data_IF_530716356618
#
_entry.id   IF_530716356618
#
_cell.length_a   1.000
_cell.length_b   1.000
_cell.length_c   1.000
_cell.angle_alpha   90.00
_cell.angle_beta   90.00
_cell.angle_gamma   90.00
#
_symmetry.space_group_name_H-M   'P 1'
#
loop_
_entity.id
_entity.type
_entity.pdbx_description
1 polymer ?
#
# COMPACT_ATOMS: atom_id res chain seq x y z
N UNK A 1 -17.58 22.42 1.87
CA UNK A 1 -17.18 21.54 2.24
C UNK A 1 -16.49 22.00 3.62
N UNK A 2 -16.52 21.55 4.66
CA UNK A 2 -16.30 22.17 5.98
C UNK A 2 -14.66 22.00 6.02
N UNK A 3 -13.97 23.11 6.57
CA UNK A 3 -12.59 22.88 7.06
C UNK A 3 -12.56 22.56 7.93
N UNK A 4 -11.62 21.31 8.32
CA UNK A 4 -11.37 20.50 9.44
C UNK A 4 -9.95 21.09 10.25
N UNK A 5 -9.73 21.52 11.35
CA UNK A 5 -8.67 22.53 11.82
C UNK A 5 -7.61 21.08 12.15
N UNK A 6 -8.28 19.46 12.09
CA UNK A 6 -6.99 18.65 12.31
C UNK A 6 -6.11 18.59 10.73
N UNK A 7 -6.85 19.03 9.90
CA UNK A 7 -6.01 19.12 8.54
C UNK A 7 -4.31 19.75 8.62
N UNK A 8 -5.03 20.80 9.30
CA UNK A 8 -3.86 22.05 9.52
C UNK A 8 -3.00 21.98 10.23
N UNK A 9 -3.26 20.67 11.33
CA UNK A 9 -1.99 20.17 12.11
C UNK A 9 -0.95 18.88 11.17
N UNK A 10 -1.76 18.48 10.62
CA UNK A 10 -1.16 17.08 9.93
C UNK A 10 -0.65 17.88 8.45
N UNK A 11 -0.82 19.02 8.04
CA UNK A 11 -0.14 20.09 7.25
C UNK A 11 1.06 20.30 7.54
N UNK A 12 1.01 20.45 9.27
CA UNK A 12 2.11 21.17 9.45
C UNK A 12 3.71 19.89 9.86
N UNK A 13 2.72 18.80 9.95
CA UNK A 13 3.31 17.04 10.37
C UNK A 13 3.88 17.07 9.24
N UNK A 14 3.38 17.35 7.84
CA UNK A 14 4.13 16.69 6.66
C UNK A 14 5.30 17.56 6.32
N UNK A 15 5.22 19.06 6.35
CA UNK A 15 6.07 20.17 6.40
C UNK A 15 7.24 19.65 6.93
N UNK A 16 7.11 18.85 8.16
CA UNK A 16 8.32 18.73 8.83
C UNK A 16 9.14 17.63 8.71
N UNK A 17 10.63 18.01 8.39
CA UNK A 17 11.49 17.45 7.72
C UNK A 17 12.49 16.26 8.77
N UNK A 18 11.82 16.22 9.91
CA UNK A 18 11.82 15.21 11.19
C UNK A 18 10.74 14.38 11.41
N UNK A 19 9.83 14.63 10.45
CA UNK A 19 9.11 14.08 11.16
C UNK A 19 8.47 12.84 11.18
N UNK A 20 8.32 12.41 11.80
CA UNK A 20 8.29 10.42 12.70
C UNK A 20 7.04 9.53 12.11
N UNK A 21 6.72 8.86 12.03
CA UNK A 21 5.34 8.11 11.68
C UNK A 21 4.08 8.68 12.63
N UNK A 22 3.29 9.37 11.77
CA UNK A 22 1.73 9.71 12.53
C UNK A 22 0.99 8.79 13.22
N UNK A 23 0.20 8.12 14.30
CA UNK A 23 -0.63 7.42 15.18
C UNK A 23 -1.72 8.65 15.23
N UNK A 24 -3.20 8.42 14.12
CA UNK A 24 -4.56 9.25 14.84
C UNK A 24 -5.34 8.48 15.04
N UNK A 25 -5.43 8.84 16.49
CA UNK A 25 -6.28 8.21 17.59
C UNK A 25 -7.69 8.56 17.88
N UNK A 26 -8.93 8.14 18.08
CA UNK A 26 -9.95 8.59 18.28
C UNK A 26 -10.98 7.59 18.72
N UNK A 27 -12.29 7.91 18.94
CA UNK A 27 -13.73 6.80 19.56
C UNK A 27 -14.16 5.96 17.50
N UNK A 28 -14.59 5.27 17.95
CA UNK A 28 -15.01 4.51 16.58
C UNK A 28 -16.14 5.47 15.19
N UNK A 29 -16.29 5.67 14.67
CA UNK A 29 -16.95 6.70 13.63
C UNK A 29 -16.70 7.71 13.91
N UNK A 30 -15.68 8.03 14.34
CA UNK A 30 -15.90 10.07 14.82
C UNK A 30 -15.33 10.65 13.11
N UNK A 31 -14.94 10.03 12.17
CA UNK A 31 -14.31 10.44 10.48
C UNK A 31 -12.75 10.45 10.56
N UNK A 32 -11.75 9.22 11.41
CA UNK A 32 -10.57 9.18 11.72
C UNK A 32 -10.44 8.61 9.78
N UNK A 33 -10.68 7.68 9.53
CA UNK A 33 -10.62 7.41 7.74
C UNK A 33 -10.98 8.63 6.88
N UNK A 34 -12.10 9.41 7.39
CA UNK A 34 -12.65 10.41 6.36
C UNK A 34 -11.01 11.76 6.08
N UNK A 35 -10.90 12.06 7.80
CA UNK A 35 -9.42 12.79 7.54
C UNK A 35 -8.18 12.37 7.02
N UNK A 36 -8.22 11.23 6.68
CA UNK A 36 -6.74 10.95 6.20
C UNK A 36 -7.39 10.80 4.74
N UNK A 37 -8.37 10.92 4.08
CA UNK A 37 -8.85 10.82 3.16
C UNK A 37 -8.63 12.49 2.05
N UNK A 38 -8.88 12.93 3.01
CA UNK A 38 -8.97 14.80 3.09
C UNK A 38 -7.00 15.22 2.88
N UNK A 39 -6.53 14.37 3.82
CA UNK A 39 -5.42 14.72 4.27
C UNK A 39 -4.57 13.92 2.76
N UNK A 40 -4.80 13.18 2.21
CA UNK A 40 -3.94 12.17 0.71
C UNK A 40 -4.00 13.47 0.04
N UNK A 41 -4.95 14.34 -0.50
CA UNK A 41 -5.36 15.18 -1.65
C UNK A 41 -3.91 16.03 -1.43
N UNK A 42 -2.99 16.60 -0.58
CA UNK A 42 -2.10 16.99 -0.50
C UNK A 42 -1.03 16.32 -0.54
N UNK A 43 -0.99 14.99 -1.42
CA UNK A 43 0.34 14.08 -1.79
C UNK A 43 -0.31 14.10 -3.79
N UNK A 44 0.84 14.02 -4.60
CA UNK A 44 0.72 14.10 -5.66
C UNK A 44 0.28 11.91 -5.94
N UNK A 45 1.21 11.51 -4.69
CA UNK A 45 1.42 9.78 -4.77
C UNK A 45 0.61 9.35 -3.24
N UNK A 46 -0.29 8.20 -3.04
CA UNK A 46 -0.45 8.28 -1.59
C UNK A 46 -0.51 6.80 -2.08
N UNK A 47 -0.36 6.24 -0.99
CA UNK A 47 -0.90 4.56 -1.16
C UNK A 47 -1.80 4.33 0.37
N UNK A 48 -2.93 3.81 -0.20
CA UNK A 48 -3.89 3.60 1.17
C UNK A 48 -4.06 2.01 1.42
N UNK A 49 -3.69 1.97 2.80
CA UNK A 49 -4.07 0.25 3.13
C UNK A 49 -4.97 0.55 4.41
N UNK A 50 -5.91 -0.41 4.08
CA UNK A 50 -7.34 -0.72 5.05
C UNK A 50 -6.40 -2.12 5.24
N UNK A 51 -5.94 -2.23 6.94
CA UNK A 51 -6.41 -3.38 7.48
C UNK A 51 -7.29 -4.26 7.94
N UNK A 52 -8.27 -3.46 7.83
CA UNK A 52 -9.48 -3.85 8.28
C UNK A 52 -10.39 -4.65 7.26
N UNK A 53 -9.95 -4.72 6.28
CA UNK A 53 -10.61 -5.84 5.42
C UNK A 53 -9.38 -7.06 4.91
N UNK A 54 -10.66 -7.77 5.86
CA UNK A 54 -9.64 -9.12 5.76
C UNK A 54 -9.33 -9.80 4.33
N UNK A 55 -10.25 -9.51 3.57
CA UNK A 55 -10.03 -10.06 1.92
C UNK A 55 -10.55 -8.73 1.34
N UNK A 56 -9.79 -7.97 0.67
CA UNK A 56 -9.60 -7.43 -0.71
C UNK A 56 -8.33 -8.27 -1.03
N UNK A 57 -8.37 -9.66 -1.49
CA UNK A 57 -8.06 -10.34 -2.94
C UNK A 57 -8.64 -9.30 -3.94
N UNK A 58 -8.01 -8.52 -4.53
CA UNK A 58 -7.87 -8.00 -5.66
C UNK A 58 -8.38 -9.05 -6.27
N UNK A 59 -9.19 -9.43 -6.87
CA UNK A 59 -9.52 -10.73 -7.29
C UNK A 59 -9.16 -10.73 -8.75
N UNK A 60 -7.78 -11.42 -8.41
CA UNK A 60 -6.93 -11.55 -9.71
C UNK A 60 -7.69 -12.51 -10.53
N UNK A 61 -8.52 -13.08 -9.73
CA UNK A 61 -8.87 -14.96 -10.08
C UNK A 61 -9.77 -14.62 -11.59
N UNK A 62 -10.14 -13.26 -11.99
CA UNK A 62 -10.39 -12.83 -13.68
C UNK A 62 -9.91 -12.91 -14.26
N UNK A 63 -8.48 -12.83 -14.02
CA UNK A 63 -7.00 -12.57 -14.87
C UNK A 63 -6.90 -14.18 -14.96
N UNK A 64 -7.03 -14.62 -15.92
CA UNK A 64 -6.83 -16.36 -16.17
C UNK A 64 -5.49 -16.53 -15.64
N UNK A 65 -5.45 -18.12 -15.68
CA UNK A 65 -3.75 -18.60 -14.61
C UNK A 65 -3.20 -17.41 -13.70
N UNK A 66 -4.04 -17.22 -12.40
CA UNK A 66 -3.26 -16.73 -11.10
C UNK A 66 -2.41 -17.80 -10.89
N UNK A 67 -0.76 -17.67 -11.47
CA UNK A 67 0.12 -18.04 -10.83
C UNK A 67 0.18 -17.31 -9.38
N UNK A 68 -0.05 -18.01 -8.05
CA UNK A 68 0.42 -17.59 -6.45
C UNK A 68 1.73 -16.59 -6.48
N UNK A 69 0.77 -15.38 -6.33
CA UNK A 69 2.16 -14.77 -6.46
C UNK A 69 2.13 -13.89 -5.29
N UNK A 70 3.22 -13.20 -4.72
CA UNK A 70 2.97 -12.45 -3.37
C UNK A 70 3.84 -11.05 -3.43
N UNK A 71 3.82 -9.91 -3.08
CA UNK A 71 4.10 -8.58 -3.25
C UNK A 71 4.96 -8.45 -1.79
N UNK A 72 6.55 -8.10 -1.57
CA UNK A 72 7.41 -7.84 -0.63
C UNK A 72 7.67 -6.29 -1.04
N UNK A 73 7.24 -5.17 0.23
CA UNK A 73 7.52 -3.82 0.02
C UNK A 73 8.72 -3.82 0.52
N UNK A 74 9.73 -3.72 0.53
CA UNK A 74 11.23 -3.63 1.05
C UNK A 74 11.97 -2.65 0.44
N UNK A 75 13.62 -2.00 0.95
CA UNK A 75 14.42 -1.51 1.36
C UNK A 75 15.69 -1.97 -0.19
N UNK A 76 15.20 -2.98 -0.79
CA UNK A 76 16.53 -3.71 -1.91
C UNK A 76 16.64 -3.11 -3.09
N UNK A 77 16.62 -4.66 -3.68
CA UNK A 77 16.47 -4.48 -5.47
C UNK A 77 15.36 -4.68 -5.72
N UNK A 78 14.61 -4.58 -6.85
CA UNK A 78 13.32 -5.16 -8.14
C UNK A 78 14.34 -6.52 -8.34
N UNK A 79 13.52 -7.25 -7.70
CA UNK A 79 13.70 -8.48 -8.07
C UNK A 79 12.31 -9.94 -8.30
N UNK A 80 12.42 -10.67 -9.32
CA UNK A 80 11.31 -11.84 -8.83
C UNK A 80 11.42 -13.20 -8.31
N UNK A 81 11.77 -13.64 -7.24
CA UNK A 81 12.06 -15.01 -6.76
C UNK A 81 10.82 -15.81 -6.64
N UNK A 82 11.38 -16.99 -6.67
CA UNK A 82 10.42 -18.06 -6.75
C UNK A 82 10.54 -18.63 -5.46
N UNK A 83 9.30 -18.69 -4.37
CA UNK A 83 9.40 -19.28 -2.97
C UNK A 83 8.76 -20.29 -2.76
N UNK A 84 9.37 -21.66 -2.10
CA UNK A 84 8.70 -22.29 -1.43
C UNK A 84 8.02 -22.52 -0.24
N UNK A 85 6.81 -22.32 0.65
CA UNK A 85 7.02 -22.37 1.86
C UNK A 85 7.05 -23.39 2.44
N UNK A 86 7.04 -23.50 3.81
CA UNK A 86 7.56 -24.40 4.66
C UNK A 86 6.73 -25.50 4.69
N UNK A 87 5.16 -25.25 4.05
CA UNK A 87 4.36 -26.31 3.79
C UNK A 87 4.29 -27.40 2.43
N UNK A 88 5.55 -26.35 1.68
CA UNK A 88 5.81 -27.00 0.05
C UNK A 88 4.69 -26.34 -1.03
N UNK A 89 3.68 -24.87 -0.36
CA UNK A 89 3.60 -24.47 -1.56
C UNK A 89 4.02 -23.44 -2.09
N UNK A 90 4.30 -23.51 -3.20
CA UNK A 90 5.41 -22.64 -4.33
C UNK A 90 4.36 -21.04 -4.46
N UNK A 91 4.92 -20.29 -4.61
CA UNK A 91 4.13 -18.49 -5.61
C UNK A 91 5.60 -17.72 -5.84
N UNK A 92 5.37 -17.47 -6.65
CA UNK A 92 6.48 -16.42 -7.33
C UNK A 92 6.39 -15.14 -6.27
N UNK A 93 7.52 -14.16 -5.51
CA UNK A 93 7.22 -13.04 -4.66
C UNK A 93 8.03 -12.08 -5.81
N UNK A 94 7.41 -10.79 -5.85
CA UNK A 94 7.84 -9.09 -6.56
C UNK A 94 8.21 -8.93 -4.93
N UNK A 95 9.76 -8.64 -5.39
CA UNK A 95 9.98 -7.92 -4.43
C UNK A 95 10.42 -6.36 -4.63
N UNK A 96 9.26 -5.64 -4.24
CA UNK A 96 9.14 -4.16 -4.66
C UNK A 96 10.14 -3.14 -3.95
N UNK A 97 11.02 -2.57 -4.07
CA UNK A 97 11.28 -1.90 -3.78
C UNK A 97 10.76 -0.22 -2.95
N UNK A 98 10.82 0.05 -1.94
CA UNK A 98 9.93 0.87 -1.38
C UNK A 98 9.59 2.14 -1.91
N UNK A 99 10.83 2.80 -2.76
CA UNK A 99 10.43 3.94 -3.96
C UNK A 99 9.69 3.75 -5.05
N UNK A 100 9.58 2.30 -5.29
CA UNK A 100 8.32 1.60 -6.28
C UNK A 100 6.56 1.87 -6.11
N UNK A 101 6.89 1.30 -4.88
CA UNK A 101 5.68 1.43 -4.96
C UNK A 101 4.33 2.09 -4.93
N UNK A 102 4.78 3.38 -5.73
CA UNK A 102 3.50 4.12 -6.13
C UNK A 102 3.81 4.04 -7.58
N UNK A 103 4.05 2.87 -7.89
CA UNK A 103 3.28 2.29 -9.89
C UNK A 103 3.44 0.83 -9.63
N UNK A 104 2.48 0.26 -8.31
CA UNK A 104 3.00 -1.43 -7.58
C UNK A 104 1.92 -2.18 -8.83
N UNK A 105 1.17 -1.48 -9.48
CA UNK A 105 -0.11 -1.74 -10.32
C UNK A 105 0.77 -2.06 -11.73
N UNK A 106 1.82 -1.33 -12.31
CA UNK A 106 2.64 -1.21 -13.75
C UNK A 106 3.74 -2.56 -13.07
N UNK A 107 4.33 -3.01 -12.21
CA UNK A 107 5.09 -3.78 -11.74
C UNK A 107 4.66 -4.67 -11.62
N UNK A 108 3.33 -4.93 -10.91
CA UNK A 108 2.33 -6.12 -11.42
C UNK A 108 1.91 -6.66 -12.85
N UNK A 109 1.60 -5.96 -13.19
CA UNK A 109 1.44 -6.08 -14.77
C UNK A 109 2.89 -6.53 -15.70
N UNK A 110 3.79 -6.05 -15.35
CA UNK A 110 5.43 -6.31 -15.68
C UNK A 110 5.73 -7.77 -15.37
N UNK A 111 5.43 -8.19 -13.87
CA UNK A 111 5.73 -9.45 -14.00
C UNK A 111 4.85 -10.70 -14.48
N UNK A 112 3.38 -10.22 -14.32
CA UNK A 112 2.39 -11.05 -15.13
C UNK A 112 2.85 -11.75 -16.68
N UNK A 113 3.27 -10.15 -17.04
CA UNK A 113 3.60 -10.61 -18.64
C UNK A 113 4.92 -11.44 -18.68
N UNK A 114 5.81 -11.51 -17.39
CA UNK A 114 7.25 -12.06 -17.74
C UNK A 114 7.13 -13.31 -17.21
N UNK A 115 6.09 -13.96 -16.75
CA UNK A 115 5.59 -15.29 -16.78
C UNK A 115 5.51 -16.35 -17.35
#
# INVERSE_FOLDING_TARGET
MFKRDIIDELIKWKNNPERKPLLLRGARQVGKTTVVNMFSEHYEQYIYLNLEQADNSLDFTNYGRVEQFAIRIYGGQLKIDKISTSNGKEYTLLNLPFYLAGRIENYIDWMQKSL
#
